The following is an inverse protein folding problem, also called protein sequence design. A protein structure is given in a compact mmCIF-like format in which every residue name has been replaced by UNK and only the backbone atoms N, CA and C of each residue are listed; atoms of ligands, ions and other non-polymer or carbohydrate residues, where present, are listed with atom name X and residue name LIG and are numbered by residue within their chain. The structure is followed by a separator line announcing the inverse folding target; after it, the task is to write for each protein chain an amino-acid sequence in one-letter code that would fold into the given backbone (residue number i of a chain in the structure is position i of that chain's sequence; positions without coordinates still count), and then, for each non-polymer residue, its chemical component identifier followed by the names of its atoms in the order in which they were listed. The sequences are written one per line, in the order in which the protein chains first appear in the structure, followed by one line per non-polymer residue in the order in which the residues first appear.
data_IF_230164145050
#
_entry.id   IF_230164145050
#
_cell.length_a   1.000
_cell.length_b   1.000
_cell.length_c   1.000
_cell.angle_alpha   90.00
_cell.angle_beta   90.00
_cell.angle_gamma   90.00
#
_symmetry.space_group_name_H-M   'P 1'
#
loop_
_entity.id
_entity.type
_entity.pdbx_description
1 polymer ?
#
# COMPACT_ATOMS: atom_id res chain seq x y z
N UNK A 1 -2.73 -33.87 7.52
CA UNK A 1 -1.82 -33.14 6.56
C UNK A 1 -2.20 -31.81 5.79
N UNK A 2 -2.05 -30.55 6.57
CA UNK A 2 -2.27 -29.52 6.66
C UNK A 2 -2.72 -28.16 7.26
N UNK A 3 -1.87 -27.99 8.09
CA UNK A 3 -1.78 -26.58 8.85
C UNK A 3 -2.19 -25.50 7.97
N UNK A 4 -3.15 -24.94 7.89
CA UNK A 4 -3.72 -23.69 7.49
C UNK A 4 -3.00 -22.73 8.55
N UNK A 5 -1.64 -22.74 8.36
CA UNK A 5 -1.08 -21.36 8.89
C UNK A 5 -1.73 -19.98 8.99
N UNK A 6 -2.96 -19.79 9.85
CA UNK A 6 -3.62 -18.58 10.16
C UNK A 6 -2.68 -17.58 10.03
N UNK A 7 -1.95 -17.02 9.71
CA UNK A 7 -0.82 -15.93 9.71
C UNK A 7 -1.59 -14.58 10.47
N UNK A 8 -2.26 -14.58 11.40
CA UNK A 8 -2.89 -13.58 12.35
C UNK A 8 -2.30 -12.09 12.40
N UNK A 9 -0.91 -12.52 11.83
CA UNK A 9 0.14 -11.23 12.25
C UNK A 9 1.36 -10.97 11.45
N UNK A 10 1.32 -9.74 10.97
CA UNK A 10 2.16 -9.58 9.99
C UNK A 10 3.51 -9.63 10.24
N UNK A 11 4.69 -9.87 9.57
CA UNK A 11 5.79 -10.28 10.21
C UNK A 11 6.60 -8.45 10.14
N UNK A 12 7.45 -8.20 10.91
CA UNK A 12 8.26 -7.04 10.66
C UNK A 12 8.80 -6.66 9.52
N UNK A 13 9.02 -7.89 8.68
CA UNK A 13 9.83 -7.37 7.59
C UNK A 13 8.56 -7.29 6.53
N UNK A 14 7.48 -7.71 6.83
CA UNK A 14 6.30 -7.22 5.35
C UNK A 14 5.70 -6.08 5.97
N UNK A 15 5.46 -5.18 7.21
CA UNK A 15 5.03 -4.44 7.74
C UNK A 15 6.31 -3.27 7.24
N UNK A 16 7.57 -3.71 7.01
CA UNK A 16 8.45 -2.79 6.30
C UNK A 16 8.26 -2.53 4.71
N UNK A 17 8.43 -3.47 4.02
CA UNK A 17 7.59 -3.10 3.11
C UNK A 17 6.48 -2.63 2.49
N UNK A 18 5.57 -2.45 3.63
CA UNK A 18 4.56 -1.69 3.27
C UNK A 18 4.81 -0.51 3.50
N UNK A 19 5.43 -0.80 4.50
CA UNK A 19 5.61 0.99 4.79
C UNK A 19 6.52 1.76 3.83
N UNK A 20 7.61 1.00 3.24
CA UNK A 20 8.30 1.16 1.73
C UNK A 20 7.42 2.13 0.99
N UNK A 21 6.23 0.77 0.00
CA UNK A 21 5.52 1.51 -0.32
C UNK A 21 4.90 2.70 -0.25
N UNK A 22 4.15 3.16 0.80
CA UNK A 22 3.59 3.59 1.23
C UNK A 22 4.68 4.94 1.36
N UNK A 23 5.46 4.89 1.75
CA UNK A 23 6.24 6.30 2.37
C UNK A 23 7.02 6.91 0.60
N UNK A 24 6.88 5.75 0.10
CA UNK A 24 7.73 6.20 -1.32
C UNK A 24 6.29 6.23 -2.45
N UNK A 25 5.29 6.14 -2.25
CA UNK A 25 4.08 6.52 -3.03
C UNK A 25 3.32 7.90 -2.71
N UNK A 26 3.30 8.23 -1.39
CA UNK A 26 2.74 9.17 -0.64
C UNK A 26 4.28 10.52 -0.50
N UNK A 27 4.99 10.15 -0.91
CA UNK A 27 6.32 11.21 -1.34
C UNK A 27 6.26 11.61 -3.04
N UNK A 28 5.11 11.06 -4.02
CA UNK A 28 5.34 11.34 -5.01
C UNK A 28 4.45 12.77 -5.43
N UNK A 29 5.05 13.66 -5.94
CA UNK A 29 4.17 14.56 -6.49
C UNK A 29 2.94 14.79 -7.09
N UNK A 30 2.14 13.93 -7.60
CA UNK A 30 1.29 13.51 -7.88
C UNK A 30 0.17 13.16 -7.13
N UNK A 31 0.42 12.27 -5.81
CA UNK A 31 -0.26 12.13 -4.35
C UNK A 31 -0.64 13.14 -3.56
N UNK A 32 -2.09 13.28 -3.41
CA UNK A 32 -2.66 13.86 -2.63
C UNK A 32 -2.09 13.43 -1.24
N UNK A 33 -1.33 14.09 -0.75
CA UNK A 33 -0.83 14.11 0.24
C UNK A 33 -1.42 14.61 2.35
N UNK A 34 -2.70 14.90 1.82
CA UNK A 34 -3.92 14.87 3.00
C UNK A 34 -3.93 13.56 3.46
N UNK A 35 -4.20 13.57 4.94
CA UNK A 35 -3.89 12.85 6.16
C UNK A 35 -5.10 11.83 5.75
N UNK A 36 -5.95 12.58 5.59
CA UNK A 36 -7.79 11.81 4.76
C UNK A 36 -6.99 10.51 3.78
N UNK A 37 -6.44 11.03 2.42
CA UNK A 37 -6.19 9.93 1.23
C UNK A 37 -4.41 9.45 1.80
N UNK A 38 -3.81 9.67 2.58
CA UNK A 38 -2.90 8.95 3.53
C UNK A 38 -3.75 7.21 4.13
N UNK A 39 -4.85 7.79 5.25
CA UNK A 39 -4.86 6.75 5.94
C UNK A 39 -5.69 5.67 5.06
N UNK A 40 -6.38 6.12 3.95
CA UNK A 40 -6.93 5.49 2.87
C UNK A 40 -6.39 4.73 1.96
N UNK A 41 -5.15 4.95 1.56
CA UNK A 41 -3.85 4.24 0.65
C UNK A 41 -3.47 3.41 1.91
N UNK A 42 -3.12 3.43 3.66
CA UNK A 42 -2.85 3.07 4.02
C UNK A 42 -3.59 1.46 4.45
N UNK A 43 -4.80 1.82 4.37
CA UNK A 43 -6.16 0.40 4.19
C UNK A 43 -6.09 -0.10 3.51
N UNK A 44 -6.14 0.45 1.99
CA UNK A 44 -6.06 -0.03 1.01
C UNK A 44 -4.96 -1.32 0.70
N UNK A 45 -3.59 -1.01 1.49
CA UNK A 45 -2.76 -1.85 1.16
C UNK A 45 -2.35 -2.99 2.22
N UNK A 46 -3.26 -2.45 3.30
CA UNK A 46 -3.65 -3.74 4.25
C UNK A 46 -4.70 -4.85 3.78
N UNK A 47 -5.64 -3.98 3.35
CA UNK A 47 -6.92 -4.77 2.78
C UNK A 47 -6.57 -5.63 1.47
N UNK A 48 -5.90 -5.05 0.53
CA UNK A 48 -5.05 -5.90 -0.35
C UNK A 48 -4.27 -6.86 -0.26
N UNK A 49 -3.50 -6.64 0.54
CA UNK A 49 -2.08 -7.79 1.01
C UNK A 49 -2.50 -8.16 2.52
N UNK A 50 -3.56 -9.17 2.77
CA UNK A 50 -3.70 -10.12 3.87
C UNK A 50 -3.01 -10.91 4.24
N UNK A 51 -1.83 -10.90 5.23
CA UNK A 51 -0.72 -11.38 5.38
C UNK A 51 0.36 -10.98 4.31
N UNK A 52 0.82 -10.00 4.19
CA UNK A 52 2.19 -9.68 4.01
C UNK A 52 2.93 -9.70 2.81
N UNK A 53 1.94 -10.67 2.13
CA UNK A 53 2.31 -11.32 0.84
C UNK A 53 2.90 -9.77 -0.52
N UNK A 54 2.91 -8.93 0.09
CA UNK A 54 3.71 -7.94 -0.84
C UNK A 54 5.09 -7.64 -1.02
N UNK A 55 4.89 -7.56 -1.95
CA UNK A 55 6.40 -7.47 -2.71
C UNK A 55 6.53 -6.38 -3.56
N UNK A 56 7.62 -5.46 -2.59
CA UNK A 56 7.45 -3.92 -3.18
C UNK A 56 8.14 -3.71 -4.96
N UNK A 57 8.88 -5.03 -5.50
CA UNK A 57 9.65 -5.10 -6.58
C UNK A 57 8.16 -5.02 -7.86
N UNK A 58 7.62 -5.77 -7.32
CA UNK A 58 6.60 -6.56 -8.46
C UNK A 58 5.12 -6.50 -7.62
N UNK A 59 4.75 -5.21 -7.02
CA UNK A 59 3.40 -4.96 -6.96
C UNK A 59 3.46 -3.31 -7.05
N UNK A 60 5.07 -2.89 -6.94
CA UNK A 60 4.97 -1.60 -6.94
C UNK A 60 4.23 -1.21 -8.07
N UNK A 61 4.15 -1.28 -9.23
CA UNK A 61 3.66 -0.86 -10.42
C UNK A 61 2.29 -0.86 -10.53
N UNK A 62 1.40 -1.86 -9.72
CA UNK A 62 0.49 -2.00 -9.67
C UNK A 62 -0.42 -1.49 -8.56
N UNK A 63 0.32 -1.25 -7.57
CA UNK A 63 0.25 -0.31 -6.22
C UNK A 63 0.10 1.10 -6.75
N UNK A 64 1.06 1.51 -7.73
CA UNK A 64 1.14 3.14 -8.11
C UNK A 64 0.38 3.41 -9.14
N UNK A 65 -0.45 2.24 -9.96
CA UNK A 65 -1.38 2.75 -10.61
C UNK A 65 -2.66 2.92 -10.26
N UNK A 66 -2.93 1.94 -9.30
CA UNK A 66 -4.27 2.36 -8.37
C UNK A 66 -3.71 3.74 -7.59
N UNK A 67 -2.68 3.62 -7.33
CA UNK A 67 -2.85 5.17 -6.24
C UNK A 67 -2.87 6.26 -7.13
N UNK A 68 -2.67 6.25 -8.25
CA UNK A 68 -2.73 7.13 -9.29
C UNK A 68 -4.01 7.33 -9.98
N UNK A 69 -5.09 6.33 -9.82
CA UNK A 69 -6.27 6.39 -9.59
C UNK A 69 -7.60 6.90 -9.23
N UNK A 70 -7.34 6.71 -7.65
CA UNK A 70 -8.05 7.04 -6.72
C UNK A 70 -7.70 7.97 -5.63
N UNK A 71 -6.12 8.43 -5.60
CA UNK A 71 -5.47 9.52 -4.62
C UNK A 71 -4.74 9.90 -5.25
N UNK A 72 -4.79 10.67 -6.77
CA UNK A 72 -4.49 11.67 -7.20
C UNK A 72 -4.69 13.09 -6.74
N UNK A 73 -3.83 14.21 -6.56
CA UNK A 73 -4.55 15.47 -6.56
C UNK A 73 -5.22 15.83 -7.78
N UNK A 74 -6.57 15.83 -7.71
CA UNK A 74 -7.15 16.32 -8.86
C UNK A 74 -6.84 17.60 -8.81
N UNK A 75 -5.94 18.42 -9.67
CA UNK A 75 -5.67 19.36 -10.35
C UNK A 75 -6.84 19.48 -11.15
N UNK A 76 -7.64 19.99 -10.88
CA UNK A 76 -9.18 20.42 -11.73
C UNK A 76 -8.36 21.98 -12.15
N UNK A 77 -8.34 22.18 -13.37
CA UNK A 77 -7.57 23.54 -14.03
C UNK A 77 -8.73 24.77 -13.38
#
# INVERSE_FOLDING_TARGET
MGYFSSKTAFEPDELGALKQVFDEITSQPWFDASEENKQSFARYLFETFPAGHLNPDKHRSIIEASARMFYTRDEAP
#
